data_IF_093040582607
#
_entry.id   IF_093040582607
#
_cell.length_a   1.000
_cell.length_b   1.000
_cell.length_c   1.000
_cell.angle_alpha   90.00
_cell.angle_beta   90.00
_cell.angle_gamma   90.00
#
_symmetry.space_group_name_H-M   'P 1'
#
loop_
_entity.id
_entity.type
_entity.pdbx_description
1 polymer ?
#
# COMPACT_ATOMS: atom_id res chain seq x y z
N UNK A 1 11.77 4.78 -36.46
CA UNK A 1 10.90 5.02 -36.64
C UNK A 1 10.59 6.05 -35.85
N UNK A 2 11.05 7.27 -35.87
CA UNK A 2 11.07 8.26 -34.78
C UNK A 2 9.72 9.00 -34.98
N UNK A 3 8.87 8.99 -33.86
CA UNK A 3 7.49 10.08 -34.07
C UNK A 3 8.31 11.38 -33.81
N UNK A 4 7.56 12.49 -33.96
CA UNK A 4 8.49 13.56 -33.49
C UNK A 4 7.64 13.93 -32.10
N UNK A 5 7.96 14.05 -30.66
CA UNK A 5 7.79 14.46 -29.69
C UNK A 5 7.09 15.66 -29.57
N UNK A 6 6.39 15.96 -30.31
CA UNK A 6 6.14 17.73 -30.52
C UNK A 6 4.58 17.23 -30.88
N UNK A 7 3.54 18.05 -29.54
CA UNK A 7 2.36 17.78 -29.59
C UNK A 7 2.20 19.18 -30.69
N UNK A 8 1.69 18.26 -31.84
CA UNK A 8 1.37 19.47 -33.00
C UNK A 8 -0.26 20.05 -32.96
N UNK A 9 -0.53 21.11 -32.80
CA UNK A 9 -1.60 21.68 -32.70
C UNK A 9 -2.57 21.43 -31.58
N UNK A 10 -1.86 21.59 -30.31
CA UNK A 10 -2.77 21.34 -29.09
C UNK A 10 -3.27 22.96 -28.40
N UNK A 11 -4.60 23.53 -28.78
CA UNK A 11 -5.03 24.32 -27.83
C UNK A 11 -5.22 24.67 -26.26
N UNK A 12 -4.93 25.45 -25.51
CA UNK A 12 -5.25 24.84 -23.83
C UNK A 12 -5.83 26.25 -23.15
N UNK A 13 -6.43 26.32 -22.62
CA UNK A 13 -7.22 27.89 -22.09
C UNK A 13 -6.81 27.66 -20.59
N UNK A 14 -6.46 28.75 -19.86
CA UNK A 14 -6.47 28.22 -18.31
C UNK A 14 -6.95 29.54 -18.09
N UNK A 15 -7.91 29.40 -16.38
CA UNK A 15 -8.22 30.60 -15.70
C UNK A 15 -7.26 31.46 -15.07
N UNK A 16 -7.46 33.06 -14.70
CA UNK A 16 -6.28 33.90 -13.88
C UNK A 16 -6.39 33.15 -12.24
N UNK A 17 -5.69 32.99 -11.67
CA UNK A 17 -5.79 32.17 -10.49
C UNK A 17 -6.64 32.98 -9.31
N UNK A 18 -6.88 34.27 -9.52
CA UNK A 18 -7.91 34.98 -8.25
C UNK A 18 -9.30 35.06 -8.74
N UNK A 19 -9.28 34.28 -9.90
CA UNK A 19 -10.63 33.63 -10.23
C UNK A 19 -11.12 32.48 -10.06
N UNK A 20 -10.01 31.58 -9.47
CA UNK A 20 -9.83 30.42 -9.65
C UNK A 20 -10.44 29.52 -8.09
N UNK A 21 -11.44 28.87 -7.85
CA UNK A 21 -12.16 28.62 -6.48
C UNK A 21 -10.81 27.58 -5.82
N UNK A 22 -9.74 27.51 -5.32
CA UNK A 22 -9.20 26.56 -4.98
C UNK A 22 -9.29 24.96 -3.99
N UNK A 23 -10.38 25.25 -3.92
CA UNK A 23 -11.07 23.86 -2.93
C UNK A 23 -12.11 23.27 -3.48
N UNK A 24 -12.52 24.32 -4.92
CA UNK A 24 -13.94 24.01 -4.91
C UNK A 24 -13.59 22.17 -5.01
N UNK A 25 -15.05 21.70 -5.06
CA UNK A 25 -15.51 20.63 -4.68
C UNK A 25 -14.45 19.39 -4.38
N UNK A 26 -13.29 20.08 -3.08
CA UNK A 26 -12.07 19.19 -2.81
C UNK A 26 -12.74 18.35 -1.81
N UNK A 27 -13.74 18.21 -0.86
CA UNK A 27 -14.60 17.05 -0.24
C UNK A 27 -14.99 15.79 -0.89
N UNK A 28 -15.74 16.27 -1.60
CA UNK A 28 -16.23 15.13 -2.49
C UNK A 28 -15.18 14.18 -3.77
N UNK A 29 -14.28 15.45 -4.14
CA UNK A 29 -13.35 14.83 -5.17
C UNK A 29 -12.29 14.09 -4.18
N UNK A 30 -12.08 14.68 -3.04
CA UNK A 30 -10.75 13.98 -2.00
C UNK A 30 -11.55 12.80 -1.17
N UNK A 31 -12.41 12.53 -1.19
CA UNK A 31 -13.34 11.24 -0.64
C UNK A 31 -12.93 10.41 -2.08
N UNK A 32 -14.19 10.89 -2.94
CA UNK A 32 -14.07 9.23 -4.19
C UNK A 32 -12.58 9.39 -4.73
N UNK A 33 -11.81 10.26 -5.30
CA UNK A 33 -10.44 9.90 -5.36
C UNK A 33 -9.65 9.70 -4.51
N UNK A 34 -9.64 9.55 -3.55
CA UNK A 34 -8.48 9.03 -2.34
C UNK A 34 -9.35 7.59 -2.49
N UNK A 35 -10.18 7.09 -2.14
CA UNK A 35 -10.35 5.77 -1.99
C UNK A 35 -10.50 4.76 -3.33
N UNK A 36 -10.29 5.84 -4.28
CA UNK A 36 -10.24 5.03 -6.06
C UNK A 36 -8.80 4.63 -5.68
N UNK A 37 -7.81 5.67 -5.56
CA UNK A 37 -6.15 5.09 -5.57
C UNK A 37 -5.96 4.45 -4.24
N UNK A 38 -6.76 4.24 -3.35
CA UNK A 38 -6.21 3.30 -2.16
C UNK A 38 -6.78 2.03 -2.91
N UNK A 39 -8.17 2.02 -3.63
CA UNK A 39 -8.29 0.51 -3.93
C UNK A 39 -7.74 -0.72 -5.27
N UNK A 40 -7.00 0.64 -6.29
CA UNK A 40 -5.91 0.41 -6.76
C UNK A 40 -4.71 -0.02 -6.43
N UNK A 41 -4.17 0.49 -5.00
CA UNK A 41 -2.88 -0.14 -4.48
C UNK A 41 -3.08 -1.31 -3.14
N UNK A 42 -4.16 -1.35 -3.01
CA UNK A 42 -4.26 -2.16 -1.76
C UNK A 42 -3.81 -3.28 -1.90
N UNK A 43 -4.29 -4.09 -2.52
CA UNK A 43 -4.23 -5.55 -2.98
C UNK A 43 -2.50 -5.65 -3.21
N UNK A 44 -1.55 -4.56 -4.24
CA UNK A 44 -0.60 -4.98 -4.44
C UNK A 44 0.31 -4.65 -2.51
N UNK A 45 -0.44 -4.32 -2.15
CA UNK A 45 1.04 -3.68 -0.49
C UNK A 45 0.11 -4.82 0.50
N UNK A 46 -1.27 -4.97 0.34
CA UNK A 46 -1.11 -5.77 1.51
C UNK A 46 -1.28 -6.95 2.00
N UNK A 47 -1.03 -7.95 0.81
CA UNK A 47 -0.73 -9.32 0.73
C UNK A 47 0.54 -9.44 1.59
N UNK A 48 2.14 -8.76 0.91
CA UNK A 48 3.13 -8.95 1.43
C UNK A 48 3.31 -8.70 2.99
N UNK A 49 2.29 -7.26 3.72
CA UNK A 49 2.53 -7.07 4.92
C UNK A 49 1.53 -7.96 5.78
N UNK A 50 0.38 -8.24 5.05
CA UNK A 50 -0.27 -9.56 5.80
C UNK A 50 0.60 -10.84 6.00
N UNK A 51 1.18 -11.70 5.28
CA UNK A 51 1.90 -12.35 5.03
C UNK A 51 3.60 -12.16 6.63
N UNK A 52 4.51 -11.29 6.24
CA UNK A 52 5.14 -10.88 7.11
C UNK A 52 4.59 -10.65 8.56
N UNK A 53 3.53 -10.34 8.55
CA UNK A 53 2.55 -10.11 10.39
C UNK A 53 2.66 -11.15 10.62
N UNK A 54 1.81 -12.08 9.96
CA UNK A 54 1.38 -13.80 9.93
C UNK A 54 2.78 -14.38 10.35
N UNK A 55 3.87 -14.72 9.62
CA UNK A 55 5.28 -14.70 9.75
C UNK A 55 5.84 -14.39 10.96
N UNK A 56 5.68 -13.44 11.50
CA UNK A 56 6.68 -12.73 12.54
C UNK A 56 5.55 -13.48 13.84
N UNK A 57 4.21 -13.88 13.92
CA UNK A 57 3.36 -13.88 14.77
C UNK A 57 3.61 -15.40 15.00
N UNK A 58 4.17 -16.12 14.12
CA UNK A 58 4.28 -17.35 14.29
C UNK A 58 5.40 -17.81 14.58
N UNK A 59 6.97 -16.82 13.96
CA UNK A 59 7.79 -17.23 14.93
C UNK A 59 8.18 -17.06 16.61
N UNK A 60 7.65 -15.72 16.60
CA UNK A 60 7.61 -15.27 18.10
C UNK A 60 6.79 -16.82 19.06
N UNK A 61 6.21 -17.40 18.83
CA UNK A 61 5.18 -18.10 19.67
C UNK A 61 5.83 -19.42 19.43
N UNK A 62 6.71 -19.54 18.32
CA UNK A 62 7.15 -20.90 18.37
C UNK A 62 8.53 -20.53 19.10
N UNK A 63 9.31 -19.63 19.06
CA UNK A 63 10.28 -19.58 19.36
C UNK A 63 10.02 -19.53 21.24
N UNK A 64 9.01 -19.03 21.57
CA UNK A 64 8.85 -18.88 23.26
C UNK A 64 8.34 -20.23 23.53
N UNK A 65 7.87 -21.48 22.97
CA UNK A 65 7.56 -22.49 23.01
C UNK A 65 8.73 -23.57 23.22
N UNK A 66 9.52 -23.06 22.15
CA UNK A 66 10.74 -23.96 22.50
C UNK A 66 11.43 -23.90 23.43
N UNK A 67 11.10 -22.58 23.72
CA UNK A 67 12.23 -21.79 25.10
C UNK A 67 11.32 -22.49 26.48
N UNK A 68 10.08 -22.92 26.27
CA UNK A 68 9.38 -23.44 27.11
C UNK A 68 9.67 -24.76 27.91
N UNK A 69 9.61 -25.18 29.10
CA UNK A 69 9.42 -26.67 29.61
C UNK A 69 8.78 -27.62 28.56
N UNK A 70 7.87 -27.35 28.35
CA UNK A 70 7.28 -28.65 27.57
C UNK A 70 7.86 -29.17 26.24
N UNK A 71 8.17 -27.31 25.55
CA UNK A 71 8.81 -27.47 24.23
C UNK A 71 10.22 -28.36 24.42
N UNK A 72 11.16 -28.14 25.62
CA UNK A 72 12.94 -28.18 25.44
C UNK A 72 12.64 -30.15 25.65
N UNK A 73 11.02 -30.17 26.24
CA UNK A 73 11.41 -31.90 26.81
C UNK A 73 11.05 -32.81 25.32
N UNK A 74 10.06 -32.23 24.43
CA UNK A 74 9.54 -32.85 23.20
C UNK A 74 10.79 -33.02 22.23
N UNK A 75 11.55 -31.91 22.11
CA UNK A 75 12.26 -31.62 20.91
C UNK A 75 14.27 -32.00 21.41
N UNK A 76 14.24 -32.43 22.74
CA UNK A 76 15.17 -32.94 23.55
C UNK A 76 15.19 -34.43 23.73
N UNK A 77 14.38 -35.00 23.72
CA UNK A 77 14.09 -36.59 23.52
C UNK A 77 13.75 -37.30 22.52
N UNK A 78 13.97 -36.09 21.31
CA UNK A 78 13.97 -37.09 19.87
C UNK A 78 15.53 -36.50 19.15
N UNK A 79 16.57 -36.18 20.09
CA UNK A 79 18.33 -36.93 19.93
C UNK A 79 18.56 -37.94 20.52
#
# INVERSE_FOLDING_TARGET
>A
MTGCPTPQRITTYSLSANRQRPLAGAFHNAIFNTFRRFRHQVLYVAPPFLIAYATMNWAVERNEYLNSKPGRLLEGDDE
#
